data_IF_484406690306
#
_entry.id   IF_484406690306
#
_cell.length_a   1.000
_cell.length_b   1.000
_cell.length_c   1.000
_cell.angle_alpha   90.00
_cell.angle_beta   90.00
_cell.angle_gamma   90.00
#
_symmetry.space_group_name_H-M   'P 1'
#
loop_
_entity.id
_entity.type
_entity.pdbx_description
1 polymer ?
#
# COMPACT_ATOMS: atom_id res chain seq x y z
N UNK A 1 34.67 -17.86 -14.78
CA UNK A 1 34.13 -16.82 -15.15
C UNK A 1 33.61 -16.11 -13.89
N UNK A 2 33.35 -15.36 -13.09
CA UNK A 2 32.81 -15.42 -11.73
C UNK A 2 31.47 -15.04 -11.89
N UNK A 3 30.26 -15.21 -11.35
CA UNK A 3 28.69 -14.96 -11.45
C UNK A 3 28.92 -13.84 -11.03
N UNK A 4 28.88 -12.30 -11.80
CA UNK A 4 28.37 -11.01 -10.99
C UNK A 4 27.31 -11.25 -10.02
N UNK A 5 27.19 -11.22 -8.54
CA UNK A 5 25.87 -11.68 -7.95
C UNK A 5 25.16 -10.28 -8.24
N UNK A 6 23.96 -10.55 -8.21
CA UNK A 6 23.17 -9.29 -8.32
C UNK A 6 23.82 -7.83 -7.23
N UNK A 7 23.58 -6.53 -7.71
CA UNK A 7 23.80 -5.74 -6.65
C UNK A 7 22.68 -5.51 -5.50
N UNK A 8 21.43 -5.59 -5.92
CA UNK A 8 20.52 -5.77 -5.02
C UNK A 8 20.47 -6.92 -3.92
N UNK A 9 21.21 -8.27 -4.58
CA UNK A 9 21.13 -9.38 -3.90
C UNK A 9 21.90 -9.17 -2.44
N UNK A 10 23.07 -8.93 -3.21
CA UNK A 10 24.21 -8.17 -2.20
C UNK A 10 24.18 -7.37 -1.21
N UNK A 11 23.26 -6.12 -1.82
CA UNK A 11 22.31 -4.94 -0.31
C UNK A 11 21.91 -5.34 0.34
N UNK A 12 20.83 -6.30 -0.24
CA UNK A 12 20.10 -6.86 1.06
C UNK A 12 20.74 -8.33 1.63
N UNK A 13 21.40 -8.85 1.48
CA UNK A 13 22.06 -9.84 1.88
C UNK A 13 23.01 -9.03 3.15
N UNK A 14 23.64 -7.96 2.91
CA UNK A 14 24.17 -7.44 4.19
C UNK A 14 23.15 -6.45 5.02
N UNK A 15 21.94 -6.40 4.59
CA UNK A 15 21.10 -5.54 5.39
C UNK A 15 20.65 -6.88 6.45
N UNK A 16 20.57 -7.96 5.74
CA UNK A 16 20.17 -9.22 6.69
C UNK A 16 21.38 -9.33 7.79
N UNK A 17 22.58 -9.51 7.71
CA UNK A 17 23.84 -9.24 8.49
C UNK A 17 23.76 -8.57 9.48
N UNK A 18 23.10 -7.06 9.05
CA UNK A 18 23.65 -6.16 9.75
C UNK A 18 21.90 -6.19 11.01
N UNK A 19 21.25 -6.99 10.60
CA UNK A 19 20.38 -7.20 11.86
C UNK A 19 19.01 -6.04 11.24
N UNK A 20 19.11 -5.44 9.51
CA UNK A 20 18.03 -4.50 9.92
C UNK A 20 16.80 -5.25 9.53
N UNK A 21 16.32 -6.41 8.34
CA UNK A 21 15.25 -7.37 8.42
C UNK A 21 15.67 -8.84 8.38
N UNK A 22 14.48 -9.96 8.96
CA UNK A 22 15.02 -10.87 9.18
C UNK A 22 15.13 -11.30 7.90
N UNK A 23 14.38 -11.07 7.15
CA UNK A 23 14.33 -11.37 5.43
C UNK A 23 13.72 -10.77 4.41
N UNK A 24 14.04 -10.62 2.89
CA UNK A 24 13.57 -9.54 2.24
C UNK A 24 13.22 -10.60 0.93
N UNK A 25 12.04 -10.09 -0.17
CA UNK A 25 11.56 -10.55 -1.66
C UNK A 25 11.54 -8.76 -2.24
N UNK A 26 12.75 -9.19 -3.33
CA UNK A 26 12.50 -8.30 -4.32
C UNK A 26 12.15 -8.46 -5.56
N UNK A 27 11.56 -7.87 -6.74
CA UNK A 27 11.64 -7.12 -7.87
C UNK A 27 11.95 -6.09 -8.38
N UNK A 28 12.52 -6.07 -9.88
CA UNK A 28 12.97 -4.62 -10.34
C UNK A 28 13.03 -5.09 -11.67
N UNK A 29 12.61 -4.10 -12.41
CA UNK A 29 12.41 -3.99 -13.63
C UNK A 29 11.92 -2.85 -14.98
N UNK A 30 11.33 -3.48 -16.49
CA UNK A 30 10.85 -2.05 -17.28
C UNK A 30 9.39 -2.71 -17.50
N UNK A 31 8.80 -2.24 -18.14
CA UNK A 31 8.15 -2.42 -19.10
C UNK A 31 7.48 -3.85 -19.72
N UNK A 32 8.61 -3.96 -19.91
CA UNK A 32 8.50 -5.65 -20.71
C UNK A 32 8.97 -6.45 -19.68
N UNK A 33 9.86 -6.90 -18.81
CA UNK A 33 10.57 -7.68 -18.04
C UNK A 33 10.88 -7.49 -16.87
N UNK A 34 11.34 -8.40 -15.82
CA UNK A 34 11.80 -8.70 -14.23
C UNK A 34 13.48 -8.78 -14.98
N UNK A 35 14.19 -7.43 -14.42
CA UNK A 35 15.20 -7.77 -14.99
C UNK A 35 16.06 -7.91 -13.58
N UNK A 36 15.57 -7.83 -12.43
CA UNK A 36 16.67 -8.59 -11.07
C UNK A 36 15.19 -8.76 -9.99
N UNK A 37 15.31 -9.81 -9.49
CA UNK A 37 14.56 -10.06 -8.78
C UNK A 37 15.14 -11.78 -7.55
N UNK A 38 14.35 -11.85 -6.61
CA UNK A 38 15.37 -12.69 -5.37
C UNK A 38 14.61 -12.68 -4.23
N UNK A 39 15.52 -13.09 -2.91
CA UNK A 39 15.36 -13.28 -2.02
C UNK A 39 16.40 -14.02 -0.82
N UNK A 40 16.32 -13.00 0.26
CA UNK A 40 17.27 -13.02 1.10
C UNK A 40 16.76 -13.47 2.57
N UNK A 41 17.47 -13.87 3.44
CA UNK A 41 17.34 -14.22 4.46
C UNK A 41 16.51 -15.29 5.24
N UNK A 42 15.96 -15.28 6.18
CA UNK A 42 14.87 -16.16 6.95
C UNK A 42 14.01 -16.04 6.99
N UNK A 43 12.67 -16.55 6.99
CA UNK A 43 11.61 -16.97 6.62
C UNK A 43 11.02 -16.15 8.09
N UNK A 44 11.40 -17.30 9.60
CA UNK A 44 10.80 -17.29 10.41
C UNK A 44 11.67 -17.07 11.27
N UNK A 45 12.55 -16.13 12.30
CA UNK A 45 13.55 -15.92 13.08
C UNK A 45 13.27 -17.02 13.97
N UNK A 46 12.37 -17.52 14.61
CA UNK A 46 12.06 -18.31 15.40
C UNK A 46 12.38 -20.00 15.10
N UNK A 47 12.10 -19.78 13.65
CA UNK A 47 12.61 -21.52 13.46
C UNK A 47 13.37 -20.91 11.93
N UNK A 48 14.39 -20.74 12.32
CA UNK A 48 15.80 -20.11 10.86
C UNK A 48 16.47 -21.26 9.99
N UNK A 49 15.94 -22.38 9.99
CA UNK A 49 15.93 -23.48 8.73
C UNK A 49 15.31 -23.07 7.78
N UNK A 50 14.05 -22.31 7.71
CA UNK A 50 12.91 -21.59 6.39
C UNK A 50 14.32 -20.45 6.02
N UNK A 51 14.72 -20.43 4.61
CA UNK A 51 14.91 -19.26 3.92
C UNK A 51 13.75 -18.47 3.61
N UNK A 52 13.88 -17.02 3.46
CA UNK A 52 12.77 -16.22 2.48
C UNK A 52 12.87 -16.66 0.94
N UNK A 53 11.72 -16.60 -0.15
CA UNK A 53 11.30 -17.24 -0.42
C UNK A 53 10.99 -16.25 -1.45
N UNK A 54 11.44 -16.72 -3.42
CA UNK A 54 10.67 -15.57 -4.05
C UNK A 54 8.76 -15.42 -3.49
N UNK A 55 8.67 -16.58 -3.54
CA UNK A 55 7.11 -16.19 -3.05
C UNK A 55 6.37 -16.51 -1.63
N UNK A 56 6.88 -15.52 -1.07
CA UNK A 56 6.73 -15.77 0.15
C UNK A 56 5.62 -14.41 0.26
N UNK A 57 5.10 -14.76 0.96
CA UNK A 57 3.65 -13.43 1.60
C UNK A 57 4.12 -12.47 2.45
N UNK A 58 4.47 -11.44 2.30
CA UNK A 58 4.44 -10.27 3.65
C UNK A 58 2.92 -9.71 3.45
N UNK A 59 2.78 -9.30 4.74
CA UNK A 59 1.70 -7.89 5.38
C UNK A 59 2.47 -7.27 4.51
N UNK A 60 1.78 -5.99 3.67
CA UNK A 60 2.25 -5.07 2.92
C UNK A 60 1.60 -3.74 3.86
N UNK A 61 1.23 -3.34 4.52
CA UNK A 61 0.48 -2.55 5.49
C UNK A 61 -0.06 -1.39 4.62
N UNK A 62 0.28 0.21 4.38
CA UNK A 62 -0.12 0.64 3.82
C UNK A 62 0.03 0.66 2.40
N UNK A 63 1.23 -0.43 1.77
CA UNK A 63 0.60 -0.75 0.42
C UNK A 63 -0.38 -1.17 -0.35
N UNK A 64 -1.45 -1.51 0.83
CA UNK A 64 -2.89 -1.65 0.87
C UNK A 64 -3.57 -0.43 0.06
N UNK A 65 -3.80 0.29 0.44
CA UNK A 65 -3.91 1.81 0.14
C UNK A 65 -3.46 1.82 -1.55
N UNK A 66 -2.45 1.35 -2.31
CA UNK A 66 -1.61 1.81 -3.83
C UNK A 66 -2.59 0.03 -4.47
N UNK A 67 -2.35 -0.68 -3.97
CA UNK A 67 -2.59 -2.20 -4.68
C UNK A 67 -4.02 -2.30 -4.73
N UNK A 68 -4.67 -1.77 -3.33
CA UNK A 68 -6.64 -2.32 -3.41
C UNK A 68 -6.81 -0.55 -3.73
N UNK A 69 -7.35 -0.10 -2.70
CA UNK A 69 -7.93 1.33 -2.97
C UNK A 69 -7.97 2.34 -4.10
N UNK A 70 -6.61 2.85 -4.05
CA UNK A 70 -6.46 3.56 -5.42
C UNK A 70 -7.12 2.63 -6.63
N UNK A 71 -6.04 1.48 -6.43
CA UNK A 71 -6.19 0.83 -8.11
C UNK A 71 -7.97 0.43 -8.47
N UNK A 72 -9.07 0.05 -7.18
CA UNK A 72 -10.52 0.23 -7.08
C UNK A 72 -10.96 1.57 -7.42
N UNK A 73 -10.54 2.81 -7.27
CA UNK A 73 -10.81 3.94 -7.43
C UNK A 73 -10.34 4.19 -8.79
N UNK A 74 -9.56 3.73 -9.38
CA UNK A 74 -9.43 4.06 -10.70
C UNK A 74 -10.00 3.76 -11.58
N UNK A 75 -10.58 2.03 -11.61
CA UNK A 75 -11.66 1.30 -12.33
C UNK A 75 -13.01 2.04 -11.99
N UNK A 76 -12.56 2.58 -10.93
CA UNK A 76 -14.82 3.24 -11.06
C UNK A 76 -14.67 4.47 -11.68
N UNK A 77 -12.90 5.64 -11.57
CA UNK A 77 -13.65 6.50 -12.64
C UNK A 77 -13.19 6.46 -13.84
N UNK A 78 -12.64 5.39 -14.36
CA UNK A 78 -12.46 4.72 -15.76
C UNK A 78 -13.56 4.26 -16.00
N UNK A 79 -14.77 3.96 -15.21
CA UNK A 79 -16.16 3.23 -15.81
C UNK A 79 -16.74 4.54 -15.50
N UNK A 80 -16.58 5.47 -15.06
CA UNK A 80 -17.81 7.14 -14.81
C UNK A 80 -18.84 6.68 -14.12
N UNK A 81 -18.39 5.46 -12.77
CA UNK A 81 -19.05 5.43 -11.76
C UNK A 81 -18.36 6.34 -10.15
N UNK A 82 -17.66 6.79 -10.31
CA UNK A 82 -17.00 7.79 -9.71
C UNK A 82 -16.47 8.98 -10.25
N UNK A 83 -16.66 10.44 -10.48
CA UNK A 83 -15.88 11.82 -10.32
C UNK A 83 -15.33 11.99 -9.17
N UNK A 84 -14.02 11.88 -9.19
CA UNK A 84 -13.15 12.39 -8.17
C UNK A 84 -13.44 14.05 -7.47
N UNK A 85 -13.98 14.85 -8.67
CA UNK A 85 -14.32 16.21 -8.28
C UNK A 85 -15.11 16.32 -7.00
N UNK A 86 -16.26 15.36 -7.38
CA UNK A 86 -17.73 15.42 -6.99
C UNK A 86 -17.88 15.94 -5.68
N UNK A 87 -18.27 16.27 -4.86
CA UNK A 87 -18.57 16.65 -3.09
C UNK A 87 -19.10 15.28 -2.81
N UNK A 88 -18.82 14.22 -1.94
CA UNK A 88 -19.12 12.97 -1.43
C UNK A 88 -20.39 13.25 -1.20
N UNK A 89 -21.01 14.51 -0.56
CA UNK A 89 -22.14 14.32 0.14
C UNK A 89 -23.31 14.54 -0.70
N UNK A 90 -22.89 14.73 -2.46
CA UNK A 90 -23.86 14.79 -3.43
C UNK A 90 -24.72 13.74 -3.96
N UNK A 91 -24.14 12.33 -3.43
CA UNK A 91 -23.94 11.45 -4.57
C UNK A 91 -23.67 10.14 -3.22
N UNK A 92 -23.36 10.38 -1.79
CA UNK A 92 -23.29 9.59 -1.11
C UNK A 92 -24.24 9.60 0.26
N UNK A 93 -25.41 9.25 0.20
CA UNK A 93 -26.12 9.12 1.37
C UNK A 93 -25.50 9.55 2.90
N UNK A 94 -24.77 8.88 3.29
CA UNK A 94 -24.00 8.28 4.59
C UNK A 94 -23.46 9.88 4.53
N UNK A 95 -22.96 10.29 3.95
CA UNK A 95 -21.91 11.13 4.02
C UNK A 95 -22.74 12.72 3.81
N UNK A 96 -23.64 12.63 3.29
CA UNK A 96 -24.59 14.04 3.25
C UNK A 96 -24.98 14.75 4.54
N UNK A 97 -24.82 15.51 5.23
CA UNK A 97 -24.82 16.21 6.04
C UNK A 97 -24.19 16.19 7.27
N UNK A 98 -22.95 15.42 6.98
CA UNK A 98 -21.67 15.36 7.95
C UNK A 98 -20.98 16.27 7.60
N UNK A 99 -19.53 15.99 8.38
CA UNK A 99 -18.73 17.15 7.73
C UNK A 99 -17.57 16.86 6.67
N UNK A 100 -17.55 15.53 6.06
CA UNK A 100 -17.17 14.70 4.77
C UNK A 100 -18.05 15.21 4.24
N UNK A 101 -19.44 16.04 3.92
CA UNK A 101 -20.14 15.91 2.66
C UNK A 101 -19.53 17.27 1.88
N UNK A 102 -18.77 17.94 1.88
CA UNK A 102 -18.09 19.29 0.74
C UNK A 102 -16.72 18.31 0.61
N UNK A 103 -15.82 17.11 1.22
CA UNK A 103 -14.65 16.53 0.78
C UNK A 103 -15.19 15.86 -0.42
N UNK A 104 -14.15 15.73 -1.68
CA UNK A 104 -14.03 14.83 -2.73
C UNK A 104 -13.26 13.66 -2.69
N UNK A 105 -13.18 12.55 -3.97
CA UNK A 105 -12.31 11.75 -3.40
C UNK A 105 -10.78 12.28 -3.67
N UNK A 106 -10.59 13.57 -4.90
CA UNK A 106 -9.60 13.71 -5.06
C UNK A 106 -8.89 14.09 -3.57
N UNK A 107 -9.50 14.74 -2.80
CA UNK A 107 -9.28 15.48 -1.25
C UNK A 107 -8.70 14.43 -0.43
N UNK A 108 -9.65 12.70 -0.82
CA UNK A 108 -9.29 12.05 0.24
C UNK A 108 -7.97 11.48 -0.98
N UNK A 109 -7.45 10.95 -1.56
CA UNK A 109 -6.28 10.69 -2.15
C UNK A 109 -5.18 11.48 -2.26
N UNK A 110 -5.20 12.46 -2.33
CA UNK A 110 -4.16 13.67 -1.54
C UNK A 110 -3.85 13.61 -0.70
N UNK A 111 -4.91 13.23 0.08
CA UNK A 111 -4.85 13.68 1.81
C UNK A 111 -4.50 14.77 2.38
N UNK A 112 -5.59 15.72 1.26
CA UNK A 112 -6.01 17.00 1.99
C UNK A 112 -7.30 17.31 2.31
N UNK A 113 -7.90 16.07 2.74
CA UNK A 113 -9.51 16.92 3.24
C UNK A 113 -9.65 16.94 4.44
N UNK A 114 -8.24 17.17 5.47
CA UNK A 114 -8.73 17.96 6.72
C UNK A 114 -8.84 16.44 7.58
N UNK A 115 -9.43 15.49 7.43
CA UNK A 115 -9.08 14.18 8.50
C UNK A 115 -8.04 14.41 9.27
N UNK A 116 -8.67 13.78 10.79
CA UNK A 116 -7.72 13.60 11.74
C UNK A 116 -6.37 12.69 11.43
N UNK A 117 -5.44 13.01 11.79
CA UNK A 117 -3.91 12.04 11.76
C UNK A 117 -4.35 10.53 12.52
N UNK A 118 -4.99 10.07 13.76
CA UNK A 118 -4.64 9.29 14.08
C UNK A 118 -6.11 8.82 13.84
N UNK A 119 -6.19 7.57 13.45
CA UNK A 119 -7.34 6.45 13.23
C UNK A 119 -7.84 6.00 14.94
N UNK A 120 -7.33 5.03 15.78
CA UNK A 120 -7.46 4.89 16.78
C UNK A 120 -8.66 5.00 16.92
N UNK A 121 -9.35 3.78 16.23
CA UNK A 121 -10.83 3.49 16.06
C UNK A 121 -11.22 2.98 17.04
N UNK A 122 -10.69 2.06 17.88
CA UNK A 122 -11.44 1.54 18.63
C UNK A 122 -11.40 2.16 20.09
N UNK A 123 -10.64 3.37 20.38
CA UNK A 123 -10.54 3.95 21.61
C UNK A 123 -11.72 5.47 21.41
N UNK A 124 -11.65 5.46 19.89
CA UNK A 124 -12.78 6.20 19.60
C UNK A 124 -14.12 5.92 19.34
N UNK A 125 -14.60 4.70 19.21
CA UNK A 125 -16.05 4.67 18.34
C UNK A 125 -16.40 3.20 18.80
N UNK A 126 -15.46 2.39 19.53
CA UNK A 126 -15.52 1.31 20.44
C UNK A 126 -15.24 -0.39 19.17
N UNK A 127 -16.09 -1.11 19.09
CA UNK A 127 -15.57 -2.24 18.45
C UNK A 127 -16.19 -2.69 17.22
N UNK A 128 -17.63 -2.38 17.26
CA UNK A 128 -19.08 -2.40 16.44
C UNK A 128 -18.41 -1.96 15.44
N UNK A 129 -18.05 -2.80 14.06
CA UNK A 129 -17.54 -1.82 12.76
C UNK A 129 -19.02 -0.74 12.36
N UNK A 130 -19.73 -1.26 12.46
CA UNK A 130 -21.15 0.16 12.13
C UNK A 130 -20.82 1.58 12.98
N UNK A 131 -20.82 1.45 14.62
CA UNK A 131 -20.13 2.40 14.87
C UNK A 131 -18.53 2.94 14.70
N UNK A 132 -17.76 2.41 14.04
CA UNK A 132 -16.70 2.74 13.33
C UNK A 132 -16.66 3.28 12.26
N UNK A 133 -17.83 3.08 11.39
CA UNK A 133 -17.87 3.35 10.27
C UNK A 133 -18.76 4.73 10.26
N UNK A 134 -19.24 5.01 11.37
CA UNK A 134 -20.18 6.63 11.23
C UNK A 134 -19.76 7.27 12.69
N UNK A 135 -18.87 7.08 13.52
CA UNK A 135 -17.80 7.96 13.89
C UNK A 135 -16.55 8.53 12.83
N UNK A 136 -16.36 7.56 11.94
CA UNK A 136 -15.35 7.61 11.03
C UNK A 136 -15.93 9.09 9.80
N UNK A 137 -17.48 8.55 9.51
CA UNK A 137 -17.74 9.35 8.61
C UNK A 137 -18.50 10.88 9.01
N UNK A 138 -18.50 11.13 10.60
CA UNK A 138 -19.02 12.24 11.32
C UNK A 138 -17.85 12.92 12.08
N UNK A 139 -17.02 12.00 11.81
CA UNK A 139 -15.66 13.63 12.35
C UNK A 139 -15.42 14.38 11.98
N UNK A 140 -15.12 15.73 13.25
CA UNK A 140 -14.57 17.40 12.52
C UNK A 140 -13.89 16.88 11.51
N UNK A 141 -13.62 18.23 10.53
CA UNK A 141 -12.09 18.10 9.84
C UNK A 141 -11.58 19.24 10.77
N UNK A 142 -10.26 18.93 10.71
CA UNK A 142 -9.64 19.92 11.31
C UNK A 142 -9.03 20.82 10.95
N UNK A 143 -8.96 20.87 9.31
CA UNK A 143 -8.81 22.38 8.30
C UNK A 143 -9.67 22.37 7.17
N UNK A 144 -10.16 23.06 6.43
CA UNK A 144 -10.91 22.97 4.87
C UNK A 144 -10.10 21.49 4.21
N UNK A 145 -11.25 21.42 3.37
CA UNK A 145 -10.63 20.03 2.48
C UNK A 145 -9.37 21.58 1.60
N UNK A 146 -8.25 20.84 0.95
CA UNK A 146 -7.38 21.71 0.16
C UNK A 146 -6.60 22.20 0.83
N UNK A 147 -6.83 22.51 2.39
CA UNK A 147 -5.55 23.90 2.58
C UNK A 147 -4.40 22.94 3.18
N UNK A 148 -4.48 21.76 3.18
CA UNK A 148 -2.81 21.55 3.71
C UNK A 148 -3.09 19.54 3.60
N UNK A 149 -1.88 19.22 3.11
CA UNK A 149 -1.46 17.76 2.93
C UNK A 149 -1.17 16.90 4.43
N UNK A 150 -2.11 16.57 5.06
CA UNK A 150 -1.67 15.23 6.10
C UNK A 150 -2.22 14.14 5.91
N UNK A 151 -1.12 13.31 6.21
CA UNK A 151 -0.99 12.04 5.76
C UNK A 151 -2.26 11.12 6.74
N UNK A 152 -3.02 10.25 6.36
CA UNK A 152 -4.19 9.77 7.21
C UNK A 152 -4.84 8.61 6.88
N UNK A 153 -4.82 7.39 7.23
CA UNK A 153 -5.20 6.04 7.28
C UNK A 153 -6.54 6.28 6.90
N UNK A 154 -7.15 7.40 7.24
CA UNK A 154 -8.76 7.53 7.49
C UNK A 154 -9.27 7.71 5.97
N UNK A 155 -8.23 8.65 5.20
CA UNK A 155 -8.60 8.91 3.70
C UNK A 155 -9.04 7.79 2.72
N UNK A 156 -8.13 6.45 3.36
CA UNK A 156 -7.88 5.39 2.71
C UNK A 156 -8.83 4.74 3.13
N UNK A 157 -9.86 4.48 4.18
CA UNK A 157 -10.65 3.87 4.93
C UNK A 157 -11.98 4.46 4.34
N UNK A 158 -12.28 5.82 4.23
CA UNK A 158 -13.34 6.28 3.49
C UNK A 158 -13.45 6.02 2.31
N UNK A 159 -12.40 6.18 1.49
CA UNK A 159 -12.48 5.24 -0.07
C UNK A 159 -12.84 3.89 -0.42
N UNK A 160 -12.35 3.05 0.61
CA UNK A 160 -13.14 1.98 1.17
C UNK A 160 -14.29 1.86 0.86
N UNK A 161 -14.89 2.28 1.94
CA UNK A 161 -16.10 2.35 2.33
C UNK A 161 -17.04 3.22 0.87
N UNK A 162 -16.53 4.04 0.72
CA UNK A 162 -17.01 4.99 -0.52
C UNK A 162 -17.33 3.88 -1.96
N UNK A 163 -16.32 3.18 -2.11
CA UNK A 163 -16.29 2.18 -3.75
C UNK A 163 -17.41 1.01 -2.73
N UNK A 164 -17.40 0.84 -2.07
CA UNK A 164 -18.25 -0.50 -1.63
C UNK A 164 -20.07 0.21 -1.65
N UNK A 165 -19.96 1.18 -1.05
CA UNK A 165 -21.38 1.97 -1.45
C UNK A 165 -21.76 2.28 -2.74
N UNK A 166 -20.50 2.65 -4.04
CA UNK A 166 -21.02 3.13 -5.41
C UNK A 166 -21.24 1.07 -5.92
N UNK A 167 -20.56 0.36 -5.24
CA UNK A 167 -20.65 -1.24 -5.42
C UNK A 167 -21.70 -1.94 -5.21
N UNK A 168 -22.03 -1.80 -4.31
CA UNK A 168 -22.72 -2.94 -3.28
C UNK A 168 -21.83 -3.78 -3.00
N UNK A 169 -20.31 -4.05 -2.94
CA UNK A 169 -19.32 -5.08 -3.22
C UNK A 169 -18.68 -4.97 -1.99
N UNK A 170 -17.81 -5.51 -1.23
CA UNK A 170 -16.78 -5.45 -0.43
C UNK A 170 -15.33 -5.16 -0.86
N UNK A 171 -14.65 -4.34 -0.56
CA UNK A 171 -13.42 -3.76 -0.92
C UNK A 171 -13.04 -4.94 -1.64
N UNK A 172 -12.35 -6.35 -0.50
CA UNK A 172 -11.51 -7.48 -0.91
C UNK A 172 -12.18 -7.94 -2.68
N UNK A 173 -13.33 -7.83 -2.75
CA UNK A 173 -13.81 -8.56 -4.22
C UNK A 173 -13.72 -7.55 -4.91
N UNK A 174 -14.03 -6.13 -4.69
CA UNK A 174 -13.57 -5.44 -5.57
C UNK A 174 -12.34 -5.06 -6.07
N UNK A 175 -11.04 -5.38 -5.37
CA UNK A 175 -9.66 -5.39 -5.56
C UNK A 175 -9.04 -6.91 -6.16
N UNK A 176 -9.88 -7.97 -5.54
CA UNK A 176 -9.77 -8.93 -6.23
C UNK A 176 -9.84 -9.03 -7.92
N UNK A 177 -11.33 -9.08 -8.14
CA UNK A 177 -12.02 -9.49 -9.37
C UNK A 177 -11.51 -7.87 -10.60
N UNK A 178 -11.71 -6.84 -9.91
CA UNK A 178 -11.12 -5.27 -11.16
C UNK A 178 -9.60 -5.25 -11.27
N UNK A 179 -8.99 -5.60 -9.93
CA UNK A 179 -7.55 -5.25 -10.05
C UNK A 179 -6.27 -6.90 -10.11
N UNK A 180 -6.52 -7.33 -9.10
CA UNK A 180 -5.88 -8.39 -9.11
C UNK A 180 -6.07 -9.71 -10.15
N UNK A 181 -7.26 -9.85 -10.37
CA UNK A 181 -7.37 -11.42 -11.42
C UNK A 181 -6.95 -10.61 -12.69
N UNK A 182 -7.17 -9.31 -13.21
CA UNK A 182 -7.28 -9.06 -14.78
C UNK A 182 -5.83 -8.52 -14.77
N UNK A 183 -4.85 -8.64 -13.51
CA UNK A 183 -3.08 -8.49 -13.61
C UNK A 183 -2.67 -9.38 -13.24
N UNK A 184 -3.35 -10.95 -12.83
CA UNK A 184 -2.52 -12.04 -12.71
C UNK A 184 -1.92 -12.13 -11.60
N UNK A 185 -2.27 -11.27 -10.65
CA UNK A 185 -1.70 -11.30 -8.86
C UNK A 185 -2.12 -12.27 -8.26
N UNK A 186 -2.28 -14.08 -8.48
CA UNK A 186 -3.26 -14.78 -7.51
C UNK A 186 -2.80 -15.08 -6.55
N UNK A 187 -1.49 -14.75 -6.08
CA UNK A 187 -1.11 -14.80 -4.23
C UNK A 187 -1.47 -13.44 -3.53
N UNK A 188 -1.69 -12.45 -3.97
CA UNK A 188 -2.33 -11.26 -3.47
C UNK A 188 -3.16 -11.37 -3.52
N UNK A 189 -4.08 -10.93 -2.22
CA UNK A 189 -5.35 -11.18 -1.22
C UNK A 189 -5.00 -10.32 -0.09
N UNK A 190 -6.52 -9.91 0.97
CA UNK A 190 -6.62 -9.83 1.70
C UNK A 190 -6.40 -10.61 2.77
N UNK A 191 -6.27 -10.44 4.03
CA UNK A 191 -5.77 -11.60 5.15
C UNK A 191 -7.71 -11.31 6.06
N UNK A 192 -7.70 -11.92 7.14
CA UNK A 192 -6.76 -13.46 7.15
C UNK A 192 -6.38 -14.58 6.49
N UNK A 193 -5.04 -14.70 6.32
CA UNK A 193 -5.04 -15.77 5.57
C UNK A 193 -4.74 -17.26 5.75
N UNK A 194 -5.45 -18.18 5.18
CA UNK A 194 -5.81 -19.72 5.24
C UNK A 194 -4.29 -20.10 5.84
N UNK A 195 -4.72 -21.34 6.15
CA UNK A 195 -3.49 -21.91 7.22
C UNK A 195 -2.83 -22.17 6.12
N UNK A 196 -2.83 -22.92 4.83
CA UNK A 196 -1.93 -23.56 4.33
C UNK A 196 -1.47 -22.67 3.43
N UNK A 197 -1.53 -21.04 3.89
CA UNK A 197 -0.89 -20.03 3.23
C UNK A 197 -0.31 -18.95 4.23
N UNK A 198 -0.66 -19.55 5.95
CA UNK A 198 -0.01 -18.53 6.74
C UNK A 198 1.54 -19.65 6.41
N UNK A 199 1.72 -20.58 6.38
CA UNK A 199 2.87 -21.19 6.13
C UNK A 199 4.12 -20.85 5.16
N UNK A 200 4.06 -20.00 4.35
CA UNK A 200 4.55 -19.46 3.57
C UNK A 200 4.51 -17.65 3.80
N UNK A 201 4.20 -16.96 4.67
CA UNK A 201 3.92 -16.11 5.17
C UNK A 201 5.04 -15.64 6.26
N UNK A 202 5.86 -14.59 5.61
CA UNK A 202 6.93 -14.08 7.02
C UNK A 202 6.04 -13.67 8.29
N UNK A 203 6.24 -14.28 9.42
CA UNK A 203 5.53 -13.30 11.06
C UNK A 203 6.03 -11.55 10.71
N UNK A 204 4.91 -11.04 10.65
CA UNK A 204 5.05 -9.40 10.75
C UNK A 204 5.91 -8.96 11.97
N UNK A 205 5.70 -9.38 13.26
CA UNK A 205 5.27 -8.42 14.34
C UNK A 205 4.87 -10.09 15.83
N UNK A 206 5.70 -9.87 17.03
CA UNK A 206 4.97 -10.06 18.02
C UNK A 206 4.07 -8.46 18.39
N UNK A 207 2.65 -9.41 18.75
CA UNK A 207 1.73 -8.02 19.55
C UNK A 207 2.01 -8.24 21.30
N UNK A 208 2.54 -7.09 21.36
CA UNK A 208 2.47 -6.98 22.99
C UNK A 208 1.43 -7.76 23.60
N UNK A 209 0.48 -6.54 23.24
CA UNK A 209 -1.13 -6.71 23.71
C UNK A 209 -1.60 -7.81 24.05
N UNK A 210 -1.62 -8.74 23.01
CA UNK A 210 -2.31 -10.30 23.12
C UNK A 210 -1.14 -11.23 23.34
N UNK A 211 -0.02 -10.57 22.93
CA UNK A 211 1.41 -11.96 23.01
C UNK A 211 1.69 -13.07 22.19
N UNK A 212 0.31 -12.62 20.69
CA UNK A 212 0.44 -13.35 19.70
C UNK A 212 1.37 -12.97 18.62
N UNK A 213 2.09 -13.87 18.04
CA UNK A 213 3.31 -13.63 17.18
C UNK A 213 2.31 -13.75 15.52
N UNK A 214 2.44 -12.22 14.91
CA UNK A 214 1.20 -12.41 13.94
C UNK A 214 1.82 -12.62 12.83
N UNK A 215 1.54 -13.63 12.21
CA UNK A 215 1.67 -14.78 10.56
C UNK A 215 0.70 -14.51 10.13
N UNK A 216 0.01 -14.08 8.46
CA UNK A 216 -0.96 -14.45 8.29
C UNK A 216 -1.94 -13.39 8.60
N UNK A 217 -2.27 -13.06 10.00
CA UNK A 217 -2.91 -11.93 10.69
C UNK A 217 -2.18 -10.57 10.44
N UNK A 218 -2.94 -9.46 9.57
CA UNK A 218 -2.71 -7.85 9.45
C UNK A 218 -2.22 -7.59 10.62
N UNK A 219 -1.34 -7.24 10.62
CA UNK A 219 -0.37 -5.81 12.21
C UNK A 219 -1.34 -4.98 12.47
N UNK A 220 -1.86 -4.00 11.26
CA UNK A 220 -2.48 -2.91 11.74
C UNK A 220 -3.59 -3.20 12.82
N UNK A 221 -3.19 -2.23 13.54
CA UNK A 221 -4.96 -3.04 14.69
C UNK A 221 -5.82 -2.36 14.06
N UNK A 222 -6.38 -1.12 13.57
CA UNK A 222 -7.30 -0.81 12.91
C UNK A 222 -7.94 -1.43 12.32
N UNK A 223 -7.42 -2.13 11.23
CA UNK A 223 -7.36 -3.18 9.98
C UNK A 223 -8.17 -4.38 10.86
N UNK A 224 -7.11 -4.86 11.40
CA UNK A 224 -7.87 -6.24 12.77
C UNK A 224 -9.28 -6.14 13.05
N UNK A 225 -9.07 -4.73 13.88
CA UNK A 225 -11.05 -4.39 14.48
C UNK A 225 -11.82 -4.16 13.70
N UNK A 226 -11.49 -4.09 12.38
CA UNK A 226 -12.28 -4.37 10.90
C UNK A 226 -12.36 -5.95 10.27
N UNK A 227 -12.21 -6.83 10.60
CA UNK A 227 -12.12 -8.07 10.10
C UNK A 227 -10.95 -8.50 9.68
N UNK A 228 -9.90 -7.94 9.20
CA UNK A 228 -8.32 -7.96 9.30
C UNK A 228 -8.53 -7.04 7.60
N UNK A 229 -9.36 -6.92 7.24
CA UNK A 229 -9.63 -6.10 5.36
C UNK A 229 -10.49 -4.88 5.06
N UNK A 230 -9.90 -3.59 5.37
CA UNK A 230 -9.79 -2.42 4.89
C UNK A 230 -9.37 -1.52 4.62
N UNK A 231 -9.97 -0.37 4.03
CA UNK A 231 -8.89 0.53 3.03
C UNK A 231 -7.56 0.96 3.65
N UNK A 232 -7.24 0.75 4.95
CA UNK A 232 -5.96 1.24 5.83
C UNK A 232 -4.97 -0.08 5.31
N UNK A 233 -5.14 -0.87 5.79
CA UNK A 233 -4.23 -1.83 5.69
C UNK A 233 -5.04 -3.40 5.30
N UNK A 234 -4.24 -4.56 5.26
CA UNK A 234 -4.73 -6.15 5.03
C UNK A 234 -4.64 -7.03 3.99
N UNK A 235 -4.00 -6.08 2.67
CA UNK A 235 -3.12 -6.88 1.87
C UNK A 235 -1.80 -7.98 2.31
N UNK A 236 -2.15 -9.30 1.38
CA UNK A 236 -1.15 -9.74 1.49
C UNK A 236 -0.51 -10.04 0.10
N UNK A 237 0.70 -9.99 -0.17
CA UNK A 237 1.41 -10.32 -1.91
C UNK A 237 2.58 -10.71 -1.65
N UNK A 238 3.22 -11.19 -3.04
CA UNK A 238 4.40 -11.54 -3.13
C UNK A 238 5.16 -10.48 -3.81
N UNK A 239 6.49 -10.27 -4.10
CA UNK A 239 7.36 -9.71 -5.23
C UNK A 239 6.83 -10.19 -6.52
N UNK A 240 6.47 -11.03 -6.80
CA UNK A 240 6.44 -11.45 -8.22
C UNK A 240 4.76 -10.39 -8.71
N UNK A 241 3.96 -10.84 -8.09
CA UNK A 241 2.60 -10.14 -8.14
C UNK A 241 2.26 -8.71 -8.05
N UNK A 242 3.05 -7.66 -7.20
CA UNK A 242 3.57 -6.58 -6.77
C UNK A 242 4.27 -5.88 -8.35
N UNK A 243 5.64 -6.72 -8.74
CA UNK A 243 6.13 -6.64 -10.07
C UNK A 243 5.06 -6.45 -11.55
N UNK A 244 4.01 -7.26 -11.71
CA UNK A 244 2.98 -7.23 -12.38
C UNK A 244 2.10 -5.76 -12.23
N UNK A 245 1.53 -6.09 -11.04
CA UNK A 245 1.06 -4.67 -10.72
C UNK A 245 1.53 -3.29 -11.46
N UNK A 246 3.34 -3.16 -11.04
CA UNK A 246 4.02 -1.95 -11.61
C UNK A 246 4.14 -1.53 -13.15
N UNK A 247 4.36 -2.94 -13.44
CA UNK A 247 4.33 -3.40 -14.51
C UNK A 247 3.41 -3.10 -15.32
N UNK A 248 2.37 -2.58 -15.26
CA UNK A 248 0.89 -2.42 -15.78
C UNK A 248 0.56 -1.17 -16.01
N UNK A 249 1.39 -0.25 -14.60
CA UNK A 249 1.84 1.38 -14.52
C UNK A 249 2.46 1.65 -15.95
N UNK A 250 3.46 0.73 -16.24
CA UNK A 250 4.35 1.42 -17.36
C UNK A 250 3.69 0.80 -18.79
N UNK A 251 2.91 -0.24 -18.72
CA UNK A 251 2.50 -0.96 -19.74
C UNK A 251 1.13 -1.89 -19.30
N UNK A 252 0.32 -0.49 -19.87
CA UNK A 252 -0.98 -1.48 -19.17
C UNK A 252 -1.70 -1.85 -20.11
N UNK A 253 -2.72 -2.90 -19.61
CA UNK A 253 -3.46 -4.14 -20.23
C UNK A 253 -5.04 -3.85 -20.03
N UNK A 254 -5.84 -4.03 -20.51
CA UNK A 254 -7.44 -3.73 -20.83
C UNK A 254 -7.60 -4.76 -19.50
N UNK A 255 -9.17 -4.52 -19.02
CA UNK A 255 -9.62 -4.62 -17.98
C UNK A 255 -9.70 -4.27 -16.40
N UNK A 256 -8.81 -3.59 -16.29
CA UNK A 256 -8.55 -2.64 -15.11
C UNK A 256 -8.48 -1.14 -15.35
N UNK A 257 -7.73 -0.44 -14.48
CA UNK A 257 -7.23 0.85 -14.22
C UNK A 257 -6.46 1.32 -15.62
N UNK A 258 -6.90 2.44 -16.14
CA UNK A 258 -6.46 2.75 -17.50
C UNK A 258 -5.10 3.56 -17.24
N UNK A 259 -4.40 3.53 -18.37
CA UNK A 259 -3.25 4.63 -18.65
C UNK A 259 -3.50 6.18 -18.14
N UNK A 260 -4.69 6.68 -18.34
CA UNK A 260 -4.93 8.38 -17.82
C UNK A 260 -4.84 8.06 -16.20
N UNK A 261 -5.78 7.02 -15.83
CA UNK A 261 -5.71 7.16 -14.19
C UNK A 261 -4.31 7.21 -13.61
N UNK A 262 -3.29 6.33 -14.03
CA UNK A 262 -1.83 6.13 -14.04
C UNK A 262 -1.27 7.30 -14.00
N UNK A 263 -0.78 8.15 -15.19
CA UNK A 263 -0.62 9.74 -15.73
C UNK A 263 -1.11 10.94 -14.85
N UNK A 264 -2.86 11.06 -14.42
CA UNK A 264 -3.13 11.38 -13.55
C UNK A 264 -2.63 11.21 -12.16
N UNK A 265 -1.75 10.00 -11.39
CA UNK A 265 -2.06 9.42 -10.26
C UNK A 265 -0.41 10.25 -10.05
N UNK A 266 0.39 9.39 -11.06
CA UNK A 266 1.73 9.96 -10.82
C UNK A 266 2.25 11.59 -11.16
N UNK A 267 1.79 12.28 -10.87
CA UNK A 267 2.20 13.73 -11.25
C UNK A 267 1.16 14.54 -9.71
N UNK A 268 2.24 16.08 -9.62
CA UNK A 268 2.09 17.12 -8.37
C UNK A 268 -0.04 16.93 -8.57
N UNK A 269 -0.57 16.44 -7.20
CA UNK A 269 -1.76 16.78 -7.46
C UNK A 269 -2.17 17.69 -6.22
N UNK A 270 -1.54 18.55 -5.35
CA UNK A 270 -1.72 19.00 -4.16
C UNK A 270 -1.38 20.71 -4.68
N UNK A 271 -1.13 20.93 -5.97
CA UNK A 271 -0.43 22.37 -6.68
C UNK A 271 0.73 22.67 -5.69
N UNK A 272 0.48 24.29 -4.85
CA UNK A 272 1.78 24.09 -4.15
C UNK A 272 2.06 23.83 -2.65
N UNK A 273 0.94 22.84 -2.38
CA UNK A 273 1.18 22.27 -1.18
C UNK A 273 2.56 21.38 -0.74
N UNK A 274 2.73 21.90 0.42
CA UNK A 274 3.97 20.58 0.88
C UNK A 274 3.46 20.12 2.23
N UNK A 275 3.48 18.35 2.02
CA UNK A 275 4.45 17.83 1.02
C UNK A 275 3.61 17.59 -0.23
N UNK A 276 4.71 17.74 -1.47
CA UNK A 276 3.45 17.37 -2.59
C UNK A 276 3.22 15.91 -2.71
N UNK A 277 2.47 15.90 -3.46
CA UNK A 277 1.29 14.43 -3.50
C UNK A 277 0.76 14.22 -4.97
N UNK A 278 0.96 13.01 -5.34
CA UNK A 278 0.03 12.28 -6.46
C UNK A 278 -1.39 11.44 -5.57
N UNK A 279 -1.80 11.02 -6.73
CA UNK A 279 -2.78 10.34 -6.02
C UNK A 279 -2.99 9.11 -5.07
N UNK A 280 -2.54 9.00 -3.24
CA UNK A 280 -1.89 8.24 -2.94
C UNK A 280 -0.47 7.89 -3.12
N UNK A 281 0.28 8.54 -4.31
CA UNK A 281 1.32 8.08 -4.70
C UNK A 281 1.95 9.26 -4.13
N UNK A 282 3.66 9.43 -3.56
CA UNK A 282 4.62 10.47 -3.40
C UNK A 282 5.97 10.59 -4.06
N UNK A 283 6.59 11.95 -4.30
CA UNK A 283 7.65 11.86 -4.57
C UNK A 283 8.56 10.93 -3.80
N UNK A 284 9.29 9.70 -4.16
CA UNK A 284 10.46 9.24 -3.29
C UNK A 284 11.45 9.75 -2.14
N UNK A 285 11.42 9.28 -0.82
CA UNK A 285 12.28 10.20 -0.19
C UNK A 285 13.84 10.76 -1.04
N UNK A 286 14.51 12.14 -0.88
CA UNK A 286 15.75 12.96 -1.68
C UNK A 286 15.34 12.56 -2.89
N UNK A 287 13.78 12.99 -4.01
CA UNK A 287 13.98 13.00 -4.94
C UNK A 287 12.64 14.08 -4.96
N UNK A 288 12.53 15.01 -6.45
CA UNK A 288 11.64 15.87 -6.00
C UNK A 288 10.64 15.23 -7.08
N UNK A 289 9.53 15.57 -7.22
CA UNK A 289 8.88 15.62 -8.75
C UNK A 289 9.34 15.77 -9.85
N UNK A 290 10.52 16.05 -10.13
CA UNK A 290 10.92 16.35 -11.41
C UNK A 290 11.79 15.27 -11.36
N UNK A 291 12.30 14.26 -10.62
CA UNK A 291 13.12 13.11 -10.75
C UNK A 291 12.07 11.87 -11.40
N UNK A 292 10.79 12.09 -11.27
CA UNK A 292 9.59 11.07 -11.27
C UNK A 292 10.22 9.84 -11.14
N UNK A 293 9.87 9.86 -9.68
CA UNK A 293 10.34 8.62 -9.22
C UNK A 293 9.13 8.65 -7.94
N UNK A 294 8.22 8.16 -8.25
CA UNK A 294 7.38 7.79 -7.49
C UNK A 294 7.25 6.47 -6.26
N UNK A 295 6.76 7.05 -5.16
CA UNK A 295 6.84 5.70 -4.19
C UNK A 295 5.46 5.67 -3.44
N UNK A 296 5.33 4.50 -2.71
CA UNK A 296 4.27 4.58 -1.33
C UNK A 296 5.07 3.60 -0.32
N UNK A 297 5.17 3.85 1.06
CA UNK A 297 5.73 2.56 1.70
C UNK A 297 4.66 2.14 2.32
N UNK A 298 5.05 0.83 2.92
CA UNK A 298 4.41 -0.08 4.23
C UNK A 298 4.92 0.20 5.46
N UNK A 299 4.04 0.18 6.39
CA UNK A 299 5.09 0.00 7.90
C UNK A 299 5.98 -1.04 8.62
N UNK A 300 5.10 -2.17 7.75
CA UNK A 300 6.05 -3.31 8.00
C UNK A 300 7.26 -3.37 7.15
N UNK A 301 8.15 -2.58 6.87
CA UNK A 301 8.89 -2.52 6.00
C UNK A 301 9.22 -2.70 4.48
N UNK A 302 8.05 -2.39 4.01
CA UNK A 302 7.62 -2.80 2.37
C UNK A 302 7.72 -1.71 1.66
N UNK A 303 7.76 -1.28 0.50
CA UNK A 303 7.92 -0.29 -0.43
C UNK A 303 7.92 -0.59 -2.01
N UNK A 304 7.39 0.23 -3.12
CA UNK A 304 7.36 0.08 -4.18
C UNK A 304 7.79 1.65 -4.86
N UNK A 305 8.31 1.55 -5.44
CA UNK A 305 8.76 2.76 -6.92
C UNK A 305 8.31 2.58 -7.81
N UNK A 306 8.16 3.29 -8.66
CA UNK A 306 7.96 3.76 -10.12
C UNK A 306 8.22 4.74 -10.81
N UNK A 307 9.00 5.11 -11.74
CA UNK A 307 9.68 5.84 -12.91
C UNK A 307 8.92 5.50 -13.99
N UNK A 308 8.18 6.16 -14.89
CA UNK A 308 7.40 6.45 -16.36
C UNK A 308 9.19 7.04 -16.73
N UNK A 309 9.01 7.71 -16.99
CA UNK A 309 9.89 8.77 -17.33
C UNK A 309 11.68 8.00 -17.81
N UNK A 310 11.80 6.58 -16.68
CA UNK A 310 13.35 5.93 -16.75
C UNK A 310 12.22 4.50 -17.63
N UNK A 311 10.70 4.12 -17.38
CA UNK A 311 10.38 3.03 -17.83
C UNK A 311 10.71 2.22 -17.18
N UNK A 312 11.12 2.30 -15.34
CA UNK A 312 11.36 1.38 -14.23
C UNK A 312 10.47 1.21 -13.56
N UNK A 313 10.53 0.13 -12.72
CA UNK A 313 9.82 -0.41 -11.53
C UNK A 313 10.48 -0.69 -10.33
N UNK A 314 10.22 -0.76 -8.96
CA UNK A 314 11.09 -1.89 -8.48
C UNK A 314 9.72 -2.15 -7.10
N UNK A 315 10.02 -3.50 -6.13
CA UNK A 315 9.17 -3.85 -4.85
C UNK A 315 10.52 -3.97 -4.13
N UNK A 316 10.11 -3.90 -3.38
CA UNK A 316 11.45 -4.55 -1.98
C UNK A 316 10.18 -5.10 -0.62
N UNK A 317 10.13 -6.28 -0.47
CA UNK A 317 8.83 -6.72 0.59
C UNK A 317 9.80 -7.23 2.11
N UNK A 318 9.73 -6.65 3.04
CA UNK A 318 10.08 -6.99 4.08
C UNK A 318 9.27 -7.49 5.36
N UNK A 319 9.65 -7.82 6.44
CA UNK A 319 8.64 -8.21 7.94
C UNK A 319 10.06 -7.32 9.09
N UNK A 320 10.40 -6.15 8.99
CA UNK A 320 11.28 -5.03 9.30
C UNK A 320 10.34 -5.16 10.89
N UNK A 321 9.13 -5.04 11.18
CA UNK A 321 8.56 -5.28 12.21
C UNK A 321 8.76 -6.32 13.64
N UNK A 322 9.57 -7.55 12.63
CA UNK A 322 9.53 -8.48 13.42
C UNK A 322 10.72 -8.31 14.35
N UNK A 323 11.98 -7.25 14.21
CA UNK A 323 12.30 -7.01 14.75
C UNK A 323 12.87 -5.72 15.64
N UNK A 324 12.25 -4.48 14.77
CA UNK A 324 12.21 -3.20 15.25
C UNK A 324 11.20 -1.92 14.37
N UNK A 325 10.74 -1.40 15.46
CA UNK A 325 9.99 -0.21 15.05
C UNK A 325 10.40 1.25 14.32
N UNK A 326 11.65 1.01 14.85
CA UNK A 326 12.78 2.05 14.51
C UNK A 326 12.81 2.03 12.59
N UNK A 327 12.32 2.98 11.97
CA UNK A 327 12.57 3.00 10.77
C UNK A 327 14.07 3.41 10.09
N UNK A 328 14.63 4.18 10.57
CA UNK A 328 15.96 4.58 10.56
C UNK A 328 17.28 3.92 9.46
N UNK A 329 17.18 2.47 10.24
CA UNK A 329 18.06 2.32 9.57
C UNK A 329 17.72 1.04 8.05
N UNK A 330 16.31 0.74 7.96
CA UNK A 330 15.83 0.39 6.38
C UNK A 330 15.50 1.67 5.77
N UNK A 331 15.56 2.39 5.76
CA UNK A 331 15.63 4.19 4.89
C UNK A 331 16.50 4.16 4.66
N UNK A 332 18.09 3.84 5.18
CA UNK A 332 19.17 3.60 4.32
C UNK A 332 19.16 2.91 3.48
N UNK A 333 18.11 1.17 3.39
CA UNK A 333 18.68 0.36 2.50
C UNK A 333 17.43 0.35 1.20
N UNK A 334 16.39 1.12 2.11
CA UNK A 334 15.34 1.19 0.81
C UNK A 334 15.90 2.43 -0.31
N UNK A 335 16.56 3.43 0.29
CA UNK A 335 17.27 4.61 -0.38
C UNK A 335 17.96 3.89 -1.63
N UNK A 336 19.30 3.15 -0.86
CA UNK A 336 20.26 2.32 -2.02
C UNK A 336 19.77 1.44 -2.94
N UNK A 337 18.62 0.49 -2.60
CA UNK A 337 17.84 -0.44 -3.01
C UNK A 337 17.16 0.34 -4.41
N UNK A 338 16.89 1.45 -3.68
CA UNK A 338 15.70 2.45 -5.03
C UNK A 338 16.80 2.87 -6.38
N UNK A 339 18.11 3.19 -5.65
CA UNK A 339 18.79 3.78 -6.85
C UNK A 339 19.85 2.94 -7.22
N UNK A 340 19.27 1.69 -6.71
CA UNK A 340 20.56 0.73 -7.93
C UNK A 340 19.25 -0.41 -8.73
N UNK A 341 17.75 -0.26 -8.35
CA UNK A 341 17.11 -0.90 -8.68
C UNK A 341 16.67 -0.23 -10.14
N UNK A 342 16.61 1.29 -10.08
CA UNK A 342 16.01 2.24 -11.06
C UNK A 342 17.02 2.61 -12.07
N UNK A 343 18.16 2.40 -11.68
CA UNK A 343 19.73 3.10 -12.42
C UNK A 343 19.34 2.38 -13.72
#
# INVERSE_FOLDING_TARGET
MAQRTDPCERLLGDAVRAGVVPGAAWAAGDARTTLSAGAVGVLDPADPAGPTRPDTLFDVASLTKVLAVWAVTGTLVDAGELDPSAPLGSYWPEAAGRPLAGVTAHHLLTHTAGLPLRANLRHLYGSDPRDVRDGVLSEPLRHRPGEAVAYTDRAALVLGYLAEHLTRRPLPRLAGDRVWAPLGMTDTRYGPLPAALKERCAPTEHDEESGVRLRGTVHDFSARLLGGACGIAGVFTTAADTGRFLRHLLDPVPGTFSAEWTAASLRVRTGRLDPPRGLFWHPAPGTGPADDVWAHFGFTGTALWVSPARGRWAVLLTNRLYLTRDPGPLARVRDAFRTLALS
#
